data_IF_706092202522
#
_entry.id   IF_706092202522
#
_cell.length_a   1.000
_cell.length_b   1.000
_cell.length_c   1.000
_cell.angle_alpha   90.00
_cell.angle_beta   90.00
_cell.angle_gamma   90.00
#
_symmetry.space_group_name_H-M   'P 1'
#
loop_
_entity.id
_entity.type
_entity.pdbx_description
1 polymer ?
#
# COMPACT_ATOMS: atom_id res chain seq x y z
N UNK A 1 -4.93 -40.59 -29.95
CA UNK A 1 -5.49 -39.32 -29.56
C UNK A 1 -6.45 -39.06 -28.58
N UNK A 2 -7.41 -39.48 -27.96
CA UNK A 2 -8.04 -39.14 -26.46
C UNK A 2 -7.32 -39.18 -25.54
N UNK A 3 -5.79 -39.92 -25.28
CA UNK A 3 -5.39 -39.83 -24.08
C UNK A 3 -4.17 -38.51 -23.99
N UNK A 4 -3.86 -38.43 -25.03
CA UNK A 4 -3.16 -36.71 -25.44
C UNK A 4 -4.22 -35.63 -24.93
N UNK A 5 -5.35 -35.57 -25.10
CA UNK A 5 -6.44 -35.20 -24.93
C UNK A 5 -6.93 -34.69 -23.07
N UNK A 6 -6.70 -36.14 -22.75
CA UNK A 6 -7.31 -35.85 -21.14
C UNK A 6 -5.69 -35.58 -20.51
N UNK A 7 -4.27 -35.91 -20.60
CA UNK A 7 -3.57 -35.01 -20.44
C UNK A 7 -3.18 -33.66 -20.27
N UNK A 8 -3.38 -32.71 -21.62
CA UNK A 8 -3.67 -31.28 -21.53
C UNK A 8 -4.70 -31.07 -20.82
N UNK A 9 -5.74 -31.55 -21.03
CA UNK A 9 -6.53 -31.07 -19.83
C UNK A 9 -6.62 -30.93 -18.58
N UNK A 10 -6.35 -31.77 -18.15
CA UNK A 10 -5.24 -31.57 -16.65
C UNK A 10 -4.37 -30.77 -16.39
N UNK A 11 -3.41 -30.25 -16.94
CA UNK A 11 -1.97 -29.64 -17.08
C UNK A 11 -3.14 -27.94 -16.81
N UNK A 12 -3.97 -28.09 -18.12
CA UNK A 12 -4.57 -26.61 -17.92
C UNK A 12 -5.56 -26.05 -16.78
N UNK A 13 -6.04 -27.28 -16.43
CA UNK A 13 -6.68 -26.80 -15.05
C UNK A 13 -5.80 -26.71 -14.16
N UNK A 14 -4.51 -27.73 -13.49
CA UNK A 14 -3.21 -27.01 -12.96
C UNK A 14 -3.20 -25.89 -13.15
N UNK A 15 -2.92 -25.40 -14.05
CA UNK A 15 -2.30 -24.02 -14.39
C UNK A 15 -3.39 -23.03 -14.00
N UNK A 16 -4.62 -23.37 -14.21
CA UNK A 16 -5.29 -22.77 -13.68
C UNK A 16 -5.26 -22.17 -12.20
N UNK A 17 -5.14 -22.91 -11.29
CA UNK A 17 -5.35 -23.17 -9.86
C UNK A 17 -3.73 -22.79 -9.62
N UNK A 18 -2.96 -22.94 -10.52
CA UNK A 18 -1.48 -21.84 -9.68
C UNK A 18 -1.11 -20.43 -9.92
N UNK A 19 -2.29 -19.85 -11.10
CA UNK A 19 -2.53 -18.64 -11.29
C UNK A 19 -3.81 -17.89 -10.16
N UNK A 20 -4.51 -18.69 -9.29
CA UNK A 20 -5.39 -18.47 -8.00
C UNK A 20 -4.38 -18.28 -6.98
N UNK A 21 -3.18 -17.56 -7.10
CA UNK A 21 -2.67 -16.80 -6.18
C UNK A 21 -3.38 -16.06 -5.24
N UNK A 22 -4.01 -15.65 -4.80
CA UNK A 22 -4.65 -14.53 -4.41
C UNK A 22 -3.83 -13.58 -3.82
N UNK A 23 -3.44 -12.70 -5.02
CA UNK A 23 -2.92 -11.49 -4.44
C UNK A 23 -3.00 -10.82 -2.77
N UNK A 24 -1.94 -11.12 -2.01
CA UNK A 24 -2.50 -11.27 -0.72
C UNK A 24 -3.43 -10.12 -0.16
N UNK A 25 -4.23 -10.16 0.69
CA UNK A 25 -4.51 -8.68 1.29
C UNK A 25 -3.28 -8.58 1.99
N UNK A 26 -3.36 -7.19 1.67
CA UNK A 26 -2.22 -6.19 2.46
C UNK A 26 -2.90 -4.94 3.11
N UNK A 27 -2.00 -4.49 4.08
CA UNK A 27 -2.85 -3.93 5.32
C UNK A 27 -1.21 -2.41 4.83
N UNK A 28 -2.01 -0.88 5.14
CA UNK A 28 -0.92 -0.14 4.59
C UNK A 28 -0.94 0.49 6.38
N UNK A 29 0.32 0.85 6.78
CA UNK A 29 0.19 1.68 8.32
C UNK A 29 1.58 3.08 7.66
N UNK A 30 1.58 3.87 8.36
CA UNK A 30 2.96 5.14 8.35
C UNK A 30 3.02 4.96 10.25
N UNK A 31 4.31 5.05 9.93
CA UNK A 31 5.45 5.36 11.15
C UNK A 31 5.28 6.80 11.31
N UNK A 32 5.21 7.65 12.61
CA UNK A 32 5.38 9.54 12.44
C UNK A 32 7.00 9.77 12.16
N UNK A 33 8.11 8.59 12.57
CA UNK A 33 9.23 8.88 12.83
C UNK A 33 10.22 8.02 12.21
N UNK A 34 11.62 8.12 11.75
CA UNK A 34 12.54 6.83 10.90
C UNK A 34 12.18 7.20 9.73
N UNK A 35 13.16 6.29 8.56
CA UNK A 35 12.91 6.77 7.14
C UNK A 35 14.05 7.74 6.86
N UNK A 36 14.29 7.91 5.44
CA UNK A 36 15.60 8.83 5.06
C UNK A 36 15.81 9.94 6.07
N UNK A 37 15.41 10.57 6.04
CA UNK A 37 15.00 11.90 6.98
C UNK A 37 14.24 12.06 7.85
N UNK A 38 14.13 10.89 8.82
CA UNK A 38 13.15 10.90 10.03
C UNK A 38 12.27 11.48 9.92
N UNK A 39 11.43 11.20 9.12
CA UNK A 39 9.79 12.10 8.68
C UNK A 39 8.89 11.29 8.94
N UNK A 40 9.03 9.95 9.05
CA UNK A 40 8.23 8.57 8.76
C UNK A 40 8.11 7.88 7.81
N UNK A 41 7.52 6.92 7.49
CA UNK A 41 7.44 6.25 6.24
C UNK A 41 6.05 5.80 5.96
N UNK A 42 5.71 4.76 4.97
CA UNK A 42 4.27 4.34 5.05
C UNK A 42 5.18 3.15 4.54
N UNK A 43 4.55 1.77 5.04
CA UNK A 43 4.82 0.60 4.83
C UNK A 43 4.05 -0.43 4.79
N UNK A 44 3.78 -1.68 4.28
CA UNK A 44 3.28 -2.64 4.02
C UNK A 44 2.92 -4.08 4.47
N UNK A 45 2.14 -4.22 4.68
CA UNK A 45 2.47 -5.98 5.52
C UNK A 45 1.30 -7.05 5.03
N UNK A 46 1.70 -8.36 4.54
CA UNK A 46 0.38 -8.80 4.69
C UNK A 46 -0.46 -9.15 5.76
N UNK A 47 -1.75 -9.50 5.65
CA UNK A 47 -3.16 -9.74 6.31
C UNK A 47 -2.42 -11.00 7.50
N UNK A 48 -1.36 -11.42 7.51
CA UNK A 48 -0.62 -12.26 8.58
C UNK A 48 0.84 -11.84 9.42
N UNK A 49 1.01 -10.34 8.92
CA UNK A 49 2.14 -9.74 9.40
C UNK A 49 3.73 -10.19 9.03
N UNK A 50 3.00 -10.56 7.56
CA UNK A 50 4.57 -11.12 6.93
C UNK A 50 4.69 -10.03 6.03
N UNK A 51 5.88 -10.47 5.38
CA UNK A 51 6.40 -9.70 3.82
C UNK A 51 6.03 -7.82 4.30
N UNK A 52 6.86 -7.72 5.42
CA UNK A 52 7.10 -6.49 5.82
C UNK A 52 7.59 -5.60 4.52
N UNK A 53 6.99 -4.80 4.04
CA UNK A 53 8.04 -3.61 3.05
C UNK A 53 8.00 -2.04 3.46
N UNK A 54 8.64 -1.53 3.22
CA UNK A 54 8.73 0.01 3.51
C UNK A 54 8.40 0.47 2.05
N UNK A 55 7.43 1.04 1.68
CA UNK A 55 6.34 1.74 0.17
C UNK A 55 7.42 2.87 0.58
N UNK A 56 7.21 3.94 0.97
CA UNK A 56 7.23 5.21 0.82
C UNK A 56 8.16 5.92 1.68
N UNK A 57 9.71 6.80 1.46
CA UNK A 57 9.89 7.50 2.79
C UNK A 57 9.29 8.89 2.57
N UNK A 58 8.66 9.54 3.46
CA UNK A 58 8.34 10.98 3.96
C UNK A 58 9.47 12.14 2.90
N UNK A 59 9.05 12.95 2.56
CA UNK A 59 10.15 13.85 2.72
C UNK A 59 9.68 15.16 2.88
N UNK A 60 9.96 16.73 2.98
CA UNK A 60 9.94 17.87 3.67
C UNK A 60 8.50 18.06 2.90
N UNK A 61 8.87 18.14 0.95
CA UNK A 61 7.93 18.72 0.32
C UNK A 61 6.81 18.30 -0.12
N UNK A 62 6.45 16.31 0.35
CA UNK A 62 5.52 15.93 0.24
C UNK A 62 4.86 15.75 1.55
N UNK A 63 5.45 16.00 2.71
CA UNK A 63 4.70 15.95 4.14
C UNK A 63 5.81 14.96 4.96
N UNK A 64 5.57 15.40 5.88
CA UNK A 64 6.26 14.58 7.09
C UNK A 64 5.32 15.07 8.25
N UNK A 65 5.69 13.18 9.58
CA UNK A 65 5.47 12.84 10.95
C UNK A 65 3.87 12.26 10.26
N UNK A 66 3.61 11.38 10.06
CA UNK A 66 2.04 11.03 9.74
C UNK A 66 1.34 11.35 11.16
N UNK A 67 -0.11 11.57 11.16
CA UNK A 67 -0.67 11.36 12.60
C UNK A 67 -1.69 10.87 12.58
N UNK A 68 -2.15 9.91 11.74
CA UNK A 68 -3.12 9.47 11.80
C UNK A 68 -3.07 8.42 10.59
N UNK A 69 -3.67 7.00 10.83
CA UNK A 69 -3.67 6.21 9.63
C UNK A 69 -4.68 6.24 8.61
N UNK A 70 -3.81 5.39 7.21
CA UNK A 70 -4.49 5.49 5.54
C UNK A 70 -6.11 4.93 6.10
N UNK A 71 -6.50 5.83 5.26
CA UNK A 71 -8.04 5.54 4.32
C UNK A 71 -8.02 4.63 3.12
N UNK A 72 -8.12 3.80 2.87
CA UNK A 72 -8.41 3.27 1.10
C UNK A 72 -9.67 3.72 0.66
N UNK A 73 -9.70 4.91 -0.12
CA UNK A 73 -10.76 4.85 -0.99
C UNK A 73 -10.59 5.22 -2.57
N UNK A 74 -11.45 4.54 -3.41
CA UNK A 74 -11.06 4.31 -4.65
C UNK A 74 -9.84 3.94 -5.04
N UNK A 75 -8.92 3.05 -4.67
CA UNK A 75 -8.08 2.48 -5.11
C UNK A 75 -6.59 3.22 -4.41
N UNK A 76 -7.18 4.24 -3.77
CA UNK A 76 -5.89 5.18 -3.49
C UNK A 76 -5.82 5.59 -1.52
N UNK A 77 -4.91 5.38 -1.21
CA UNK A 77 -4.62 5.49 0.52
C UNK A 77 -4.08 7.07 0.16
N UNK A 78 -5.14 7.52 1.27
CA UNK A 78 -5.46 8.75 2.17
C UNK A 78 -5.10 8.79 3.54
N UNK A 79 -4.32 9.85 3.91
CA UNK A 79 -3.33 10.07 5.24
C UNK A 79 -3.33 11.51 5.11
N UNK A 80 -3.04 12.12 6.68
CA UNK A 80 -2.49 13.53 7.28
C UNK A 80 -1.33 13.11 7.99
N UNK A 81 0.02 14.48 7.29
CA UNK A 81 1.16 14.96 8.14
C UNK A 81 1.29 16.03 8.21
N UNK A 82 1.97 15.79 10.07
CA UNK A 82 2.01 17.51 11.01
C UNK A 82 2.72 18.41 10.05
N UNK A 83 3.42 18.03 8.95
CA UNK A 83 4.16 19.01 8.02
C UNK A 83 4.07 19.01 6.97
N UNK A 84 4.53 19.99 6.28
CA UNK A 84 4.61 19.83 4.60
C UNK A 84 3.73 19.43 4.08
N UNK A 85 3.81 19.09 2.70
CA UNK A 85 2.39 18.65 1.53
C UNK A 85 1.97 20.30 0.72
N UNK A 86 2.25 19.70 -0.42
CA UNK A 86 1.12 20.94 -1.69
C UNK A 86 -0.46 20.69 -0.96
N UNK A 87 -0.70 22.05 -0.68
CA UNK A 87 -1.96 22.42 -0.29
C UNK A 87 -3.14 22.09 -1.45
N UNK A 88 -3.48 21.47 -2.04
CA UNK A 88 -4.16 20.89 -2.88
C UNK A 88 -5.61 20.56 -2.82
N UNK A 89 -6.22 21.66 -1.99
CA UNK A 89 -8.06 22.08 -2.24
C UNK A 89 -7.96 22.92 -0.64
N UNK A 90 -8.63 23.59 -0.63
CA UNK A 90 -9.06 24.62 -0.07
C UNK A 90 -10.45 23.83 1.45
N UNK A 91 -9.47 23.58 2.47
CA UNK A 91 -10.17 23.53 3.70
C UNK A 91 -8.75 23.77 4.68
N UNK A 92 -9.02 25.21 5.12
CA UNK A 92 -7.96 26.01 6.30
C UNK A 92 -8.46 24.87 7.16
N UNK A 93 -6.62 24.91 7.94
CA UNK A 93 -5.95 24.75 8.83
C UNK A 93 -6.35 24.37 10.14
N UNK A 94 -5.63 23.77 11.00
CA UNK A 94 -5.36 23.41 12.15
C UNK A 94 -5.34 21.37 11.77
N UNK A 95 -4.05 20.82 11.96
CA UNK A 95 -3.58 19.29 11.79
C UNK A 95 -4.40 18.74 10.59
N UNK A 96 -2.82 18.45 10.05
CA UNK A 96 -2.74 17.73 8.69
C UNK A 96 -2.27 18.10 7.64
N UNK A 97 -1.23 17.75 6.23
CA UNK A 97 -1.82 17.75 5.21
C UNK A 97 -2.04 16.61 4.13
N UNK A 98 -3.00 16.11 3.23
CA UNK A 98 -3.68 15.52 2.93
C UNK A 98 -3.02 15.08 2.08
N UNK A 99 -1.52 13.81 1.97
CA UNK A 99 -1.46 13.60 0.74
C UNK A 99 -2.29 11.80 0.25
N UNK A 100 -1.75 11.03 -1.18
CA UNK A 100 -1.87 10.37 -1.91
C UNK A 100 -1.62 9.74 -1.95
N UNK A 101 -1.27 8.05 -2.11
CA UNK A 101 -0.49 7.12 -2.75
C UNK A 101 -0.87 6.57 -3.86
#
# INVERSE_FOLDING_TARGET
MKKLLFLTLGILFLQSTLNAQTEGIYMYGTTSEGGTNGLGTIYRVDQYGNDYQKVYDFQESTGGNPTAGLTLANGKLYGATLSGGTLVNVATAVVGSFFTV
#
